data_IF_228375003673
#
_entry.id   IF_228375003673
#
_cell.length_a   1.000
_cell.length_b   1.000
_cell.length_c   1.000
_cell.angle_alpha   90.00
_cell.angle_beta   90.00
_cell.angle_gamma   90.00
#
_symmetry.space_group_name_H-M   'P 1'
#
loop_
_entity.id
_entity.type
_entity.pdbx_description
1 polymer ?
#
# COMPACT_ATOMS: atom_id res chain seq x y z
N UNK A 1 44.95 -7.14 5.33
CA UNK A 1 44.49 -7.72 6.94
C UNK A 1 43.73 -6.75 7.61
N UNK A 2 42.64 -6.51 7.82
CA UNK A 2 41.54 -5.41 8.09
C UNK A 2 41.89 -5.42 10.01
N UNK A 3 42.35 -4.23 10.23
CA UNK A 3 42.32 -3.70 11.91
C UNK A 3 40.32 -3.59 11.99
N UNK A 4 40.09 -4.79 12.93
CA UNK A 4 38.89 -4.40 13.46
C UNK A 4 38.32 -3.28 13.77
N UNK A 5 37.52 -2.49 13.20
CA UNK A 5 36.45 -1.40 13.67
C UNK A 5 35.64 -2.26 14.74
N UNK A 6 36.35 -2.70 16.27
CA UNK A 6 35.45 -2.51 17.64
C UNK A 6 34.97 -1.12 17.56
N UNK A 7 33.73 -1.13 17.21
CA UNK A 7 33.26 0.42 17.73
C UNK A 7 32.72 -0.27 19.41
N UNK A 8 33.61 0.26 20.32
CA UNK A 8 33.11 0.36 21.87
C UNK A 8 31.89 1.66 22.02
N UNK A 9 30.94 0.81 21.37
CA UNK A 9 29.93 1.85 21.32
C UNK A 9 29.48 1.63 23.14
N UNK A 10 30.52 1.04 23.67
CA UNK A 10 30.32 1.32 25.61
C UNK A 10 30.97 2.04 25.94
N UNK A 11 31.20 3.61 25.62
CA UNK A 11 31.04 4.61 26.30
C UNK A 11 29.71 4.95 26.81
N UNK A 12 29.29 4.34 28.04
CA UNK A 12 28.31 4.40 28.92
C UNK A 12 27.46 5.64 28.63
N UNK A 13 26.05 5.44 27.57
CA UNK A 13 25.68 6.48 27.25
C UNK A 13 24.98 6.87 28.45
N UNK A 14 24.89 7.89 28.92
CA UNK A 14 24.24 8.59 30.62
C UNK A 14 22.60 8.00 30.07
N UNK A 15 22.17 7.57 31.27
CA UNK A 15 20.99 7.17 31.49
C UNK A 15 20.23 8.49 31.47
N UNK A 16 20.72 9.52 32.08
CA UNK A 16 20.30 11.30 32.15
C UNK A 16 20.23 11.91 30.54
N UNK A 17 20.99 11.27 29.76
CA UNK A 17 21.09 11.99 28.55
C UNK A 17 20.01 11.46 27.52
N UNK A 18 20.04 10.40 27.96
CA UNK A 18 19.26 8.92 26.97
C UNK A 18 17.59 9.62 27.91
N UNK A 19 17.20 10.36 29.00
CA UNK A 19 16.38 10.41 29.45
C UNK A 19 15.62 12.26 28.90
N UNK A 20 16.66 12.77 28.77
CA UNK A 20 16.23 13.87 28.38
C UNK A 20 16.22 13.87 27.24
N UNK A 21 16.58 13.61 26.72
CA UNK A 21 16.48 13.14 24.52
C UNK A 21 15.46 12.84 24.56
N UNK A 22 14.79 11.60 24.95
CA UNK A 22 13.46 11.10 24.92
C UNK A 22 12.15 11.96 25.33
N UNK A 23 12.52 12.79 26.60
CA UNK A 23 11.81 13.45 27.18
C UNK A 23 11.11 14.98 25.66
N UNK A 24 12.64 15.20 25.78
CA UNK A 24 12.62 16.66 24.84
C UNK A 24 11.96 16.20 23.27
N UNK A 25 12.32 14.96 22.80
CA UNK A 25 11.53 14.29 21.52
C UNK A 25 10.26 14.15 21.89
N UNK A 26 9.57 13.38 23.18
CA UNK A 26 7.98 13.19 23.44
C UNK A 26 7.14 14.69 23.49
N UNK A 27 8.03 15.54 23.86
CA UNK A 27 7.33 16.96 23.96
C UNK A 27 7.11 18.00 22.92
N UNK A 28 8.28 17.80 22.12
CA UNK A 28 8.59 17.92 20.32
C UNK A 28 7.43 17.69 19.89
N UNK A 29 7.40 16.34 19.68
CA UNK A 29 6.47 15.21 18.92
C UNK A 29 5.26 15.13 19.21
N UNK A 30 4.36 15.57 20.50
CA UNK A 30 3.30 16.15 21.19
C UNK A 30 2.71 17.88 20.53
N UNK A 31 4.07 18.64 20.72
CA UNK A 31 3.30 20.32 20.09
C UNK A 31 3.15 20.03 18.76
N UNK A 32 3.96 19.50 17.91
CA UNK A 32 4.46 19.66 16.76
C UNK A 32 3.18 18.60 15.85
N UNK A 33 2.55 17.87 16.66
CA UNK A 33 1.39 17.12 16.19
C UNK A 33 0.15 17.79 16.28
N UNK A 34 -0.17 18.81 17.63
CA UNK A 34 -0.71 19.77 17.74
C UNK A 34 -0.85 20.68 16.31
N UNK A 35 -0.06 20.98 16.02
CA UNK A 35 0.31 22.06 15.47
C UNK A 35 0.02 21.69 13.32
N UNK A 36 0.50 20.21 13.20
CA UNK A 36 0.49 19.49 12.00
C UNK A 36 -1.09 18.97 12.26
N UNK A 37 -1.87 18.75 12.68
CA UNK A 37 -3.15 18.31 13.00
C UNK A 37 -3.82 19.33 12.70
N UNK A 38 -3.72 21.02 12.91
CA UNK A 38 -4.66 22.07 12.19
C UNK A 38 -4.02 22.54 11.18
N UNK A 39 -3.43 21.89 9.93
CA UNK A 39 -2.79 22.44 8.71
C UNK A 39 -3.18 20.94 7.95
N UNK A 40 -3.27 19.97 8.92
CA UNK A 40 -2.96 18.46 7.87
C UNK A 40 -3.94 18.09 6.88
N UNK A 41 -4.93 18.55 6.63
CA UNK A 41 -5.42 18.49 5.35
C UNK A 41 -5.28 19.38 4.38
N UNK A 42 -5.01 20.51 4.39
CA UNK A 42 -3.86 21.99 3.49
C UNK A 42 -2.79 20.85 3.09
N UNK A 43 -2.20 20.02 4.04
CA UNK A 43 -0.89 19.49 3.10
C UNK A 43 -0.89 18.37 2.64
N UNK A 44 -2.22 17.87 2.80
CA UNK A 44 -2.63 16.31 2.54
C UNK A 44 -2.94 16.68 0.88
N UNK A 45 -4.09 17.90 0.37
CA UNK A 45 -4.66 18.33 -0.57
C UNK A 45 -3.50 18.76 -1.51
N UNK A 46 -2.03 19.65 -1.00
CA UNK A 46 -0.89 19.79 -1.27
C UNK A 46 -0.30 19.30 -1.78
N UNK A 47 0.15 17.21 -1.32
CA UNK A 47 0.64 16.42 -1.74
C UNK A 47 -0.33 15.94 -2.87
N UNK A 48 -1.06 15.46 -2.63
CA UNK A 48 -2.60 15.16 -3.81
C UNK A 48 -2.29 16.07 -5.29
N UNK A 49 -2.24 17.46 -4.97
CA UNK A 49 -2.07 18.17 -6.32
C UNK A 49 -0.58 18.13 -6.86
N UNK A 50 0.07 17.60 -6.10
CA UNK A 50 1.67 16.82 -6.87
C UNK A 50 1.67 15.81 -7.38
N UNK A 51 0.77 15.08 -6.86
CA UNK A 51 0.35 13.80 -6.81
C UNK A 51 0.15 13.43 -8.47
N UNK A 52 -1.14 14.18 -8.36
CA UNK A 52 -2.29 14.24 -9.60
C UNK A 52 -1.79 14.01 -10.90
N UNK A 53 -0.83 15.51 -11.23
CA UNK A 53 -0.44 14.77 -12.55
C UNK A 53 0.72 13.98 -12.99
N UNK A 54 1.30 13.14 -12.06
CA UNK A 54 1.46 12.18 -11.59
C UNK A 54 0.75 10.59 -12.72
N UNK A 55 0.24 10.39 -11.62
CA UNK A 55 -1.37 9.69 -11.80
C UNK A 55 -1.75 9.74 -13.19
N UNK A 56 -2.44 11.23 -13.74
CA UNK A 56 -2.82 11.70 -14.80
C UNK A 56 -2.14 11.06 -16.22
N UNK A 57 -0.66 11.20 -15.97
CA UNK A 57 0.57 10.75 -16.74
C UNK A 57 0.20 9.83 -17.23
N UNK A 58 0.30 8.67 -16.30
CA UNK A 58 0.40 7.57 -16.43
C UNK A 58 -1.41 6.76 -16.44
N UNK A 59 -2.27 7.37 -15.97
CA UNK A 59 -3.74 6.91 -16.80
C UNK A 59 -4.42 8.50 -16.99
N UNK A 60 -4.41 8.71 -18.61
CA UNK A 60 -4.76 9.80 -19.12
C UNK A 60 -6.13 9.70 -19.55
N UNK A 61 -6.92 8.60 -19.56
CA UNK A 61 -7.93 8.21 -19.53
C UNK A 61 -8.85 8.67 -18.51
N UNK A 62 -8.30 8.80 -16.89
CA UNK A 62 -8.75 8.33 -15.54
C UNK A 62 -8.45 10.12 -15.22
N UNK A 63 -9.41 10.72 -14.83
CA UNK A 63 -9.82 12.13 -14.09
C UNK A 63 -9.68 12.09 -12.28
N UNK A 64 -8.54 12.16 -12.21
CA UNK A 64 -8.35 12.08 -10.59
C UNK A 64 -8.70 12.81 -9.66
N UNK A 65 -9.63 12.29 -8.73
CA UNK A 65 -10.56 13.12 -8.04
C UNK A 65 -10.31 13.16 -6.96
N UNK A 66 -10.09 14.09 -5.81
CA UNK A 66 -10.39 13.92 -3.95
C UNK A 66 -11.11 13.60 -3.22
N UNK A 67 -11.27 12.39 -3.29
CA UNK A 67 -12.25 12.24 -2.36
C UNK A 67 -12.48 12.21 -0.80
N UNK A 68 -13.45 12.99 -0.89
CA UNK A 68 -13.38 13.82 1.06
C UNK A 68 -12.68 12.75 2.05
N UNK A 69 -13.41 11.31 1.45
CA UNK A 69 -12.84 10.51 2.52
C UNK A 69 -11.74 9.82 2.87
N UNK A 70 -11.01 9.97 2.04
CA UNK A 70 -9.73 9.32 1.91
C UNK A 70 -9.08 10.60 2.37
N UNK A 71 -9.38 11.86 2.99
CA UNK A 71 -8.84 12.49 3.32
C UNK A 71 -8.40 12.58 5.16
N UNK A 72 -9.52 12.01 5.74
CA UNK A 72 -8.84 11.40 7.48
C UNK A 72 -8.06 10.26 7.48
N UNK A 73 -8.32 9.32 7.09
CA UNK A 73 -7.35 7.89 6.88
C UNK A 73 -6.41 8.51 6.38
N UNK A 74 -6.10 9.18 5.59
CA UNK A 74 -4.76 9.46 4.75
C UNK A 74 -3.91 10.34 5.62
N UNK A 75 -4.12 11.49 5.95
CA UNK A 75 -3.54 12.71 6.95
C UNK A 75 -2.73 11.62 7.94
N UNK A 76 -3.55 10.27 9.06
CA UNK A 76 -2.20 9.99 9.44
C UNK A 76 -1.10 9.45 8.69
N UNK A 77 -1.20 9.09 7.38
CA UNK A 77 0.13 8.62 6.69
C UNK A 77 1.20 9.23 6.67
N UNK A 78 0.90 10.98 6.79
CA UNK A 78 1.74 12.07 6.57
C UNK A 78 2.35 12.72 8.13
N UNK A 79 1.94 11.74 9.04
CA UNK A 79 2.32 12.10 9.95
C UNK A 79 3.76 12.06 10.58
N UNK A 80 4.38 11.42 9.64
CA UNK A 80 5.95 11.54 9.57
C UNK A 80 6.96 12.15 9.60
N UNK A 81 6.32 13.45 9.11
CA UNK A 81 6.74 14.82 9.05
C UNK A 81 7.36 15.36 11.07
N UNK A 82 6.21 15.00 11.26
CA UNK A 82 6.33 15.47 13.10
C UNK A 82 7.34 14.41 13.60
N UNK A 83 7.27 13.08 14.02
CA UNK A 83 8.52 12.70 14.78
C UNK A 83 10.05 13.12 13.94
N UNK A 84 10.02 13.33 12.55
CA UNK A 84 11.44 13.01 11.95
C UNK A 84 11.85 14.84 12.47
N UNK A 85 10.95 16.03 12.60
CA UNK A 85 11.45 17.57 12.97
C UNK A 85 11.94 17.68 13.94
N UNK A 86 10.62 16.37 15.10
CA UNK A 86 11.04 16.19 16.56
C UNK A 86 12.69 15.76 17.24
N UNK A 87 12.79 14.59 16.37
CA UNK A 87 14.13 13.98 16.64
C UNK A 87 15.14 14.98 16.18
N UNK A 88 14.97 15.59 15.24
CA UNK A 88 16.57 16.78 14.96
C UNK A 88 16.08 17.48 15.85
N UNK A 89 15.17 18.08 16.54
CA UNK A 89 14.94 19.29 17.51
C UNK A 89 15.46 18.32 19.38
N UNK A 90 15.00 17.75 18.97
CA UNK A 90 15.18 16.81 20.42
C UNK A 90 17.19 16.47 20.28
N UNK A 91 17.88 16.52 19.27
CA UNK A 91 19.23 15.89 19.04
C UNK A 91 19.99 17.32 19.50
N UNK A 92 20.91 16.80 21.15
CA UNK A 92 21.35 18.01 21.32
C UNK A 92 22.63 18.86 20.73
N UNK A 93 23.97 17.89 20.42
CA UNK A 93 24.64 18.48 19.70
C UNK A 93 24.73 19.24 17.87
N UNK A 94 24.05 19.31 17.92
CA UNK A 94 23.32 20.01 16.34
C UNK A 94 23.22 21.75 16.75
N UNK A 95 24.25 22.46 16.34
CA UNK A 95 23.35 23.55 16.10
C UNK A 95 22.74 24.20 15.36
N UNK A 96 21.81 25.27 16.13
CA UNK A 96 20.57 25.96 15.21
C UNK A 96 20.18 25.90 13.47
N UNK A 97 21.20 26.59 12.94
CA UNK A 97 21.53 27.02 11.54
C UNK A 97 21.60 25.45 10.85
N UNK A 98 22.54 24.72 11.34
CA UNK A 98 22.39 23.05 10.98
C UNK A 98 21.15 22.20 11.41
N UNK A 99 19.89 22.73 12.49
CA UNK A 99 19.57 21.99 12.68
C UNK A 99 18.27 22.51 11.28
N UNK A 100 17.93 23.38 11.42
CA UNK A 100 17.20 24.05 9.93
C UNK A 100 17.87 23.32 8.77
N UNK A 101 18.67 23.27 8.34
CA UNK A 101 19.26 22.69 7.13
C UNK A 101 19.02 21.29 7.10
N UNK A 102 18.76 20.83 8.29
CA UNK A 102 18.57 19.24 8.05
C UNK A 102 17.21 18.45 8.23
N UNK A 103 16.19 19.40 8.92
CA UNK A 103 15.19 19.67 8.67
C UNK A 103 14.30 19.86 7.30
N UNK A 104 14.98 20.48 6.77
CA UNK A 104 14.88 21.35 5.22
C UNK A 104 15.21 20.13 3.99
N UNK A 105 16.14 19.57 4.07
CA UNK A 105 16.74 19.02 3.43
C UNK A 105 15.58 17.35 3.47
N UNK A 106 15.49 16.87 5.17
CA UNK A 106 14.57 15.93 5.32
C UNK A 106 12.87 15.90 5.08
N UNK A 107 12.47 17.09 5.14
CA UNK A 107 10.78 17.16 4.80
C UNK A 107 10.88 17.18 3.15
N UNK A 108 12.36 17.53 2.52
CA UNK A 108 12.13 17.72 0.72
C UNK A 108 12.26 16.24 0.97
N UNK A 109 12.89 15.51 1.25
CA UNK A 109 12.87 13.64 1.22
C UNK A 109 11.67 13.33 1.56
N UNK A 110 10.91 13.28 2.62
CA UNK A 110 9.87 12.68 2.95
C UNK A 110 8.52 13.15 2.37
N UNK A 111 8.03 14.67 1.90
CA UNK A 111 7.53 15.08 0.22
C UNK A 111 7.53 14.06 -0.49
N UNK A 112 8.91 13.97 -1.06
CA UNK A 112 9.20 12.96 -2.60
C UNK A 112 8.98 11.84 -2.31
N UNK A 113 8.59 11.00 -0.79
CA UNK A 113 8.46 10.03 -0.75
C UNK A 113 6.62 9.83 -0.49
N UNK A 114 6.57 10.83 -0.10
CA UNK A 114 4.86 10.62 0.36
C UNK A 114 3.83 10.98 -1.07
N UNK A 115 4.58 11.79 -1.96
CA UNK A 115 4.21 11.65 -3.26
C UNK A 115 4.19 10.46 -3.89
N UNK A 116 5.56 10.13 -4.19
CA UNK A 116 5.38 8.27 -4.28
C UNK A 116 4.46 7.50 -3.60
N UNK A 117 4.35 7.48 -2.46
CA UNK A 117 3.41 7.19 -1.59
C UNK A 117 1.75 7.39 -2.53
N UNK A 118 1.40 8.11 -2.69
CA UNK A 118 0.36 8.99 -2.89
C UNK A 118 -0.08 8.42 -4.08
N UNK A 119 0.81 8.79 -5.46
CA UNK A 119 0.91 8.54 -6.56
C UNK A 119 0.40 6.90 -6.57
N UNK A 120 1.38 5.89 -6.49
CA UNK A 120 1.21 4.73 -6.34
C UNK A 120 -0.10 4.21 -5.96
N UNK A 121 -0.56 4.62 -4.84
CA UNK A 121 -2.04 4.32 -4.08
C UNK A 121 -2.95 4.32 -5.40
N UNK A 122 -2.82 5.28 -5.59
CA UNK A 122 -3.73 6.43 -6.69
C UNK A 122 -3.94 5.55 -7.97
N UNK A 123 -2.60 5.19 -8.44
CA UNK A 123 -2.73 4.44 -9.67
C UNK A 123 -3.08 2.95 -9.69
N UNK A 124 -2.66 2.25 -8.39
CA UNK A 124 -3.41 1.04 -7.98
C UNK A 124 -5.03 1.19 -7.62
N UNK A 125 -5.20 1.54 -7.32
CA UNK A 125 -7.02 1.80 -7.52
C UNK A 125 -7.16 2.24 -8.92
N UNK A 126 -6.59 2.96 -9.73
CA UNK A 126 -6.97 2.76 -11.37
C UNK A 126 -6.41 1.60 -12.23
N UNK A 127 -5.81 0.84 -11.87
CA UNK A 127 -5.14 -0.29 -12.23
C UNK A 127 -6.38 -1.05 -12.40
N UNK A 128 -6.92 -1.56 -10.38
CA UNK A 128 -7.95 -2.45 -10.49
C UNK A 128 -9.46 -2.00 -11.12
N UNK A 129 -9.47 -0.89 -11.37
CA UNK A 129 -10.55 -0.02 -12.06
C UNK A 129 -11.00 -0.74 -13.12
N UNK A 130 -9.57 -0.46 -13.94
CA UNK A 130 -9.31 -0.30 -15.57
C UNK A 130 -9.26 -2.14 -15.49
N UNK A 131 -9.17 -3.13 -14.73
CA UNK A 131 -9.08 -4.79 -14.94
C UNK A 131 -10.31 -5.14 -14.46
N UNK A 132 -11.44 -4.29 -13.53
CA UNK A 132 -12.52 -5.05 -13.22
C UNK A 132 -13.80 -4.23 -14.21
N UNK A 133 -13.30 -3.60 -15.24
CA UNK A 133 -13.93 -3.17 -16.52
C UNK A 133 -14.00 -3.84 -17.63
N UNK A 134 -12.61 -4.38 -17.54
CA UNK A 134 -11.83 -5.49 -18.68
C UNK A 134 -12.49 -6.85 -17.97
N UNK A 135 -12.72 -7.27 -16.82
CA UNK A 135 -12.91 -8.52 -16.82
C UNK A 135 -14.47 -8.79 -17.21
N UNK A 136 -14.98 -7.61 -16.43
CA UNK A 136 -16.57 -7.52 -16.66
C UNK A 136 -17.13 -7.58 -18.07
N UNK A 137 -16.29 -6.54 -19.17
CA UNK A 137 -16.86 -6.99 -20.68
C UNK A 137 -16.33 -8.78 -20.73
N UNK A 138 -15.39 -9.03 -20.83
CA UNK A 138 -15.10 -10.36 -20.99
C UNK A 138 -15.95 -11.20 -20.35
N UNK A 139 -16.32 -11.06 -18.81
CA UNK A 139 -17.18 -12.23 -18.65
C UNK A 139 -19.01 -12.33 -19.52
N UNK A 140 -19.16 -10.81 -19.38
CA UNK A 140 -20.39 -10.47 -20.11
C UNK A 140 -20.69 -11.11 -22.25
N UNK A 141 -18.98 -11.36 -22.80
CA UNK A 141 -19.14 -11.72 -23.83
C UNK A 141 -18.98 -13.54 -23.54
N UNK A 142 -18.19 -14.05 -22.54
CA UNK A 142 -17.82 -14.98 -22.48
C UNK A 142 -19.72 -16.27 -21.88
N UNK A 143 -20.55 -15.24 -20.98
CA UNK A 143 -22.09 -15.70 -21.02
C UNK A 143 -22.58 -15.74 -22.18
N UNK A 144 -22.00 -14.83 -22.94
CA UNK A 144 -23.54 -15.15 -24.07
C UNK A 144 -23.24 -16.15 -25.41
N UNK A 145 -22.13 -16.65 -25.36
CA UNK A 145 -21.27 -18.02 -25.71
C UNK A 145 -21.32 -19.13 -24.99
N UNK A 146 -21.68 -18.89 -23.42
CA UNK A 146 -22.03 -20.02 -22.62
C UNK A 146 -23.57 -20.41 -22.60
N UNK A 147 -24.61 -19.60 -22.56
CA UNK A 147 -25.49 -19.85 -23.31
C UNK A 147 -25.82 -20.14 -24.49
N UNK A 148 -25.23 -19.84 -25.20
CA UNK A 148 -25.47 -20.37 -26.29
C UNK A 148 -25.36 -21.69 -26.89
N UNK A 149 -23.99 -22.08 -26.41
CA UNK A 149 -23.49 -23.64 -26.09
C UNK A 149 -24.41 -24.28 -25.28
N UNK A 150 -24.25 -24.01 -24.41
CA UNK A 150 -25.76 -24.66 -23.43
C UNK A 150 -26.62 -25.17 -23.93
N UNK A 151 -27.63 -24.11 -24.54
CA UNK A 151 -28.73 -24.24 -25.87
C UNK A 151 -28.25 -25.20 -26.42
N UNK A 152 -27.43 -25.32 -27.48
CA UNK A 152 -27.11 -25.95 -28.67
C UNK A 152 -27.33 -27.33 -28.15
N UNK A 153 -26.34 -27.94 -26.77
CA UNK A 153 -26.23 -29.28 -26.48
C UNK A 153 -27.57 -29.91 -26.07
N UNK A 154 -28.47 -29.10 -24.93
CA UNK A 154 -29.89 -29.17 -24.94
C UNK A 154 -31.26 -29.15 -25.80
N UNK A 155 -30.41 -28.53 -26.85
CA UNK A 155 -31.78 -28.05 -28.44
C UNK A 155 -31.24 -29.98 -28.79
N UNK A 156 -30.50 -30.84 -28.64
CA UNK A 156 -30.37 -32.29 -29.15
C UNK A 156 -31.45 -33.17 -28.34
N UNK A 157 -31.12 -33.00 -26.97
CA UNK A 157 -32.07 -33.26 -25.89
C UNK A 157 -33.55 -33.20 -25.88
N UNK A 158 -34.04 -31.55 -26.33
CA UNK A 158 -35.41 -30.99 -26.13
C UNK A 158 -36.01 -31.92 -27.57
N UNK A 159 -35.06 -31.92 -28.93
CA UNK A 159 -35.43 -32.39 -30.37
C UNK A 159 -35.95 -33.87 -30.17
N UNK A 160 -35.16 -34.73 -29.10
CA UNK A 160 -35.82 -35.90 -29.23
C UNK A 160 -37.13 -36.33 -28.01
N UNK A 161 -37.28 -35.43 -27.21
CA UNK A 161 -38.28 -35.06 -26.96
C UNK A 161 -39.94 -34.32 -28.09
N UNK A 162 -39.80 -33.96 -28.73
CA UNK A 162 -40.97 -33.36 -29.72
C UNK A 162 -41.28 -34.10 -30.55
N UNK A 163 -41.08 -35.41 -30.85
CA UNK A 163 -42.07 -36.68 -31.22
C UNK A 163 -43.07 -37.79 -30.32
N UNK A 164 -42.43 -37.03 -29.05
CA UNK A 164 -43.33 -37.43 -27.92
C UNK A 164 -44.18 -36.51 -28.25
N UNK A 165 -44.15 -35.13 -27.33
CA UNK A 165 -44.89 -34.40 -27.06
C UNK A 165 -45.72 -34.11 -28.77
N UNK A 166 -45.78 -34.30 -29.80
CA UNK A 166 -46.65 -34.25 -30.77
C UNK A 166 -47.45 -35.50 -30.74
N UNK A 167 -47.19 -36.67 -30.49
CA UNK A 167 -47.48 -37.98 -30.18
C UNK A 167 -48.79 -37.50 -29.16
N UNK A 168 -48.40 -36.80 -28.23
CA UNK A 168 -49.54 -36.05 -26.99
C UNK A 168 -50.69 -35.18 -27.23
N UNK A 169 -50.39 -35.40 -28.32
CA UNK A 169 -51.61 -34.02 -28.92
C UNK A 169 -50.85 -32.46 -28.85
N UNK A 170 -49.94 -31.81 -28.42
CA UNK A 170 -49.34 -30.91 -28.49
C UNK A 170 -49.39 -30.41 -29.78
N UNK A 171 -49.73 -29.09 -30.00
CA UNK A 171 -49.71 -28.38 -31.35
C UNK A 171 -48.55 -28.05 -31.99
N UNK A 172 -47.76 -27.60 -32.55
CA UNK A 172 -46.74 -26.65 -33.32
C UNK A 172 -46.30 -26.00 -32.44
N UNK A 173 -47.22 -25.20 -32.16
CA UNK A 173 -47.31 -23.25 -31.59
C UNK A 173 -47.22 -23.94 -30.19
N UNK A 174 -47.47 -24.76 -29.53
CA UNK A 174 -47.26 -25.01 -28.46
C UNK A 174 -45.81 -25.53 -27.72
N UNK A 175 -45.36 -26.25 -29.04
CA UNK A 175 -43.59 -26.27 -29.09
C UNK A 175 -42.88 -25.19 -29.43
N UNK A 176 -43.24 -24.71 -30.10
CA UNK A 176 -42.45 -23.21 -30.33
C UNK A 176 -42.85 -21.87 -28.94
N UNK A 177 -43.89 -22.30 -28.47
CA UNK A 177 -44.26 -21.40 -27.18
C UNK A 177 -43.20 -21.78 -26.44
N UNK A 178 -42.90 -23.60 -26.12
CA UNK A 178 -42.05 -24.32 -25.08
C UNK A 178 -40.43 -23.73 -25.46
N UNK A 179 -39.90 -23.75 -26.77
CA UNK A 179 -38.60 -23.45 -26.68
C UNK A 179 -38.39 -21.71 -26.19
N UNK A 180 -39.11 -21.47 -26.96
CA UNK A 180 -39.47 -19.88 -26.72
C UNK A 180 -38.96 -19.38 -24.81
N UNK A 181 -39.60 -20.13 -24.13
CA UNK A 181 -39.74 -20.13 -22.96
C UNK A 181 -38.52 -20.84 -22.40
N UNK A 182 -37.90 -21.76 -23.22
CA UNK A 182 -36.40 -21.91 -22.72
C UNK A 182 -35.61 -21.04 -23.15
N UNK A 183 -35.91 -20.28 -23.96
CA UNK A 183 -34.62 -19.49 -24.55
C UNK A 183 -34.75 -18.48 -23.41
N UNK A 184 -35.71 -17.97 -22.65
CA UNK A 184 -36.12 -16.79 -22.28
C UNK A 184 -36.10 -17.07 -20.46
N UNK A 185 -35.37 -18.20 -19.98
CA UNK A 185 -35.42 -19.13 -18.50
C UNK A 185 -36.77 -18.89 -17.76
N UNK A 186 -37.37 -18.92 -18.60
CA UNK A 186 -39.07 -19.18 -18.50
C UNK A 186 -39.62 -20.71 -17.94
N UNK A 187 -38.65 -21.31 -17.13
CA UNK A 187 -39.04 -23.02 -16.83
C UNK A 187 -40.02 -23.04 -16.08
N UNK A 188 -40.86 -22.17 -15.35
CA UNK A 188 -42.23 -22.56 -14.36
C UNK A 188 -43.27 -22.29 -15.30
N UNK A 189 -42.95 -21.86 -16.91
CA UNK A 189 -44.29 -21.61 -17.74
C UNK A 189 -44.27 -22.69 -18.61
N UNK A 190 -43.60 -23.80 -18.36
CA UNK A 190 -43.84 -25.17 -19.27
C UNK A 190 -44.83 -26.17 -18.72
N UNK A 191 -45.41 -26.54 -19.41
CA UNK A 191 -46.07 -27.52 -19.11
C UNK A 191 -46.07 -28.71 -18.89
N UNK A 192 -45.25 -29.34 -19.77
CA UNK A 192 -44.40 -30.89 -20.14
C UNK A 192 -43.56 -31.13 -18.64
N UNK A 193 -43.72 -31.65 -17.76
CA UNK A 193 -42.69 -31.79 -16.66
C UNK A 193 -41.10 -32.24 -16.63
N UNK A 194 -40.95 -32.89 -18.02
CA UNK A 194 -39.72 -33.51 -18.32
C UNK A 194 -38.91 -32.33 -19.06
N UNK A 195 -39.97 -31.53 -20.04
CA UNK A 195 -38.78 -30.47 -20.87
C UNK A 195 -39.02 -29.43 -19.45
N UNK A 196 -39.74 -29.50 -18.73
CA UNK A 196 -39.58 -28.19 -16.95
C UNK A 196 -38.43 -28.75 -16.70
N UNK A 197 -38.19 -29.90 -16.64
CA UNK A 197 -36.67 -30.79 -15.72
C UNK A 197 -35.20 -30.37 -16.21
N UNK A 198 -35.70 -30.80 -17.89
CA UNK A 198 -34.48 -29.67 -18.68
C UNK A 198 -34.19 -29.06 -18.38
N UNK A 199 -35.16 -27.90 -18.52
CA UNK A 199 -34.86 -26.45 -18.59
C UNK A 199 -34.36 -25.91 -17.47
N UNK A 200 -34.63 -26.48 -16.38
CA UNK A 200 -34.18 -26.13 -14.75
C UNK A 200 -32.57 -26.91 -14.71
N UNK A 201 -32.17 -27.72 -15.13
CA UNK A 201 -31.21 -28.49 -15.35
C UNK A 201 -30.02 -26.99 -16.10
N UNK A 202 -30.39 -26.99 -17.27
CA UNK A 202 -29.84 -25.89 -18.22
C UNK A 202 -29.72 -24.62 -17.51
N UNK A 203 -30.51 -23.99 -17.06
CA UNK A 203 -30.76 -22.80 -15.98
C UNK A 203 -29.62 -23.07 -14.78
N UNK A 204 -29.83 -23.96 -14.03
CA UNK A 204 -28.88 -24.41 -12.91
C UNK A 204 -26.96 -24.69 -13.17
N UNK A 205 -27.20 -25.09 -14.39
CA UNK A 205 -25.90 -25.35 -15.51
C UNK A 205 -25.38 -23.80 -15.25
N UNK A 206 -26.00 -23.19 -16.14
CA UNK A 206 -25.63 -22.02 -16.79
C UNK A 206 -25.29 -21.18 -15.26
N UNK A 207 -25.74 -21.15 -14.21
CA UNK A 207 -26.08 -20.15 -13.17
C UNK A 207 -24.26 -20.70 -12.57
N UNK A 208 -24.41 -21.96 -11.97
CA UNK A 208 -23.26 -22.53 -11.68
C UNK A 208 -21.65 -22.43 -12.80
N UNK A 209 -21.80 -22.28 -13.85
CA UNK A 209 -20.48 -22.03 -14.73
C UNK A 209 -20.21 -20.64 -14.73
N UNK A 210 -21.35 -19.86 -14.99
CA UNK A 210 -21.37 -18.22 -14.51
C UNK A 210 -20.96 -17.86 -12.95
N UNK A 211 -20.68 -18.87 -12.13
CA UNK A 211 -20.24 -18.00 -10.93
C UNK A 211 -19.33 -18.57 -10.75
N UNK A 212 -18.32 -19.58 -11.63
CA UNK A 212 -17.30 -20.34 -11.21
C UNK A 212 -16.36 -19.00 -12.45
N UNK A 213 -17.19 -19.00 -13.46
CA UNK A 213 -16.34 -17.73 -14.62
C UNK A 213 -15.96 -16.31 -13.94
N UNK A 214 -16.81 -15.88 -13.16
CA UNK A 214 -16.83 -14.87 -12.33
C UNK A 214 -15.56 -14.89 -10.85
N UNK A 215 -15.72 -15.93 -10.32
CA UNK A 215 -14.87 -16.32 -9.21
C UNK A 215 -13.39 -16.44 -10.33
N UNK A 216 -13.23 -17.10 -11.17
CA UNK A 216 -12.12 -17.20 -12.27
C UNK A 216 -11.32 -15.66 -12.61
N UNK A 217 -12.17 -14.80 -13.20
CA UNK A 217 -11.49 -13.24 -13.05
C UNK A 217 -11.62 -12.18 -12.40
N UNK A 218 -12.55 -12.59 -10.92
CA UNK A 218 -12.18 -11.77 -10.19
C UNK A 218 -10.77 -12.44 -9.18
N UNK A 219 -10.16 -13.38 -9.53
CA UNK A 219 -8.94 -13.68 -8.80
C UNK A 219 -7.61 -13.75 -9.84
N UNK A 220 -8.08 -13.00 -10.77
CA UNK A 220 -7.37 -12.82 -11.75
C UNK A 220 -6.92 -10.82 -11.63
N UNK A 221 -8.11 -10.45 -10.97
CA UNK A 221 -8.43 -8.52 -10.68
C UNK A 221 -6.91 -8.84 -9.48
N UNK A 222 -5.74 -8.78 -9.54
CA UNK A 222 -4.70 -8.71 -8.10
C UNK A 222 -4.21 -7.31 -8.67
N UNK A 223 -4.13 -6.77 -7.71
CA UNK A 223 -3.10 -5.27 -7.47
C UNK A 223 -1.57 -5.30 -8.27
N UNK A 224 -0.72 -4.81 -9.39
CA UNK A 224 0.90 -5.22 -8.95
C UNK A 224 1.38 -5.28 -7.94
N UNK A 225 2.47 -6.54 -8.10
CA UNK A 225 3.23 -6.68 -6.83
C UNK A 225 3.99 -5.59 -6.65
N UNK A 226 4.45 -4.50 -7.31
CA UNK A 226 5.13 -3.78 -7.42
C UNK A 226 4.36 -2.48 -6.78
N UNK A 227 2.94 -2.10 -6.87
CA UNK A 227 1.77 -1.27 -6.22
C UNK A 227 1.60 -1.79 -4.61
N UNK A 228 1.55 -3.54 -4.61
CA UNK A 228 1.54 -3.60 -3.16
C UNK A 228 2.51 -3.76 -2.59
N UNK A 229 3.84 -3.80 -2.63
CA UNK A 229 4.70 -3.47 -1.99
C UNK A 229 5.11 -2.49 -1.43
N UNK A 230 5.19 -1.47 -2.17
CA UNK A 230 4.82 0.09 -2.14
C UNK A 230 4.00 0.80 -1.12
N UNK A 231 2.93 0.30 -1.13
CA UNK A 231 1.82 0.67 -0.39
C UNK A 231 1.70 0.15 0.70
N UNK A 232 2.27 -1.59 0.72
CA UNK A 232 2.33 -2.32 1.96
C UNK A 232 3.44 -1.28 3.03
N UNK A 233 4.45 -1.36 2.16
CA UNK A 233 5.78 -0.71 3.06
C UNK A 233 5.33 0.67 3.70
N UNK A 234 4.93 1.40 2.48
CA UNK A 234 4.84 3.35 2.74
C UNK A 234 3.06 3.52 3.52
N UNK A 235 2.59 2.24 3.77
CA UNK A 235 0.98 2.18 4.51
C UNK A 235 1.46 2.31 5.88
N UNK A 236 2.29 1.35 5.69
CA UNK A 236 2.37 -0.05 7.45
C UNK A 236 3.36 0.70 8.26
N UNK A 237 4.55 -0.17 9.03
CA UNK A 237 5.79 0.22 10.10
C UNK A 237 6.81 0.68 9.05
N UNK A 238 6.96 1.23 7.48
CA UNK A 238 7.80 1.90 7.14
C UNK A 238 7.31 3.20 7.45
N UNK A 239 6.21 4.01 7.63
CA UNK A 239 5.95 5.12 7.59
C UNK A 239 6.65 5.93 9.27
N UNK A 240 6.79 4.44 10.18
CA UNK A 240 6.55 4.84 11.56
C UNK A 240 8.36 4.82 11.67
N UNK A 241 9.17 3.95 10.98
CA UNK A 241 10.54 3.66 11.23
C UNK A 241 11.37 4.42 10.50
N UNK A 242 10.26 5.02 9.34
CA UNK A 242 11.89 5.57 7.99
C UNK A 242 11.62 7.02 8.68
N UNK A 243 11.35 7.91 9.60
CA UNK A 243 11.88 8.99 10.36
C UNK A 243 12.80 9.13 10.84
N UNK A 244 12.80 7.59 11.63
CA UNK A 244 14.41 7.03 12.39
C UNK A 244 15.60 7.02 11.55
N UNK A 245 15.14 6.45 10.46
CA UNK A 245 16.34 5.71 9.50
C UNK A 245 16.79 7.39 8.74
N UNK A 246 15.97 8.02 8.38
CA UNK A 246 16.31 9.41 8.18
C UNK A 246 17.14 9.95 8.94
N UNK A 247 16.54 10.63 10.15
CA UNK A 247 17.09 10.60 11.07
C UNK A 247 18.61 10.38 11.51
N UNK A 248 18.69 9.20 11.76
CA UNK A 248 20.19 8.12 11.42
C UNK A 248 21.21 8.71 10.69
N UNK A 249 20.74 8.52 9.12
CA UNK A 249 21.50 8.90 8.04
C UNK A 249 22.00 10.40 8.15
N UNK A 250 20.80 11.45 8.25
CA UNK A 250 21.38 12.67 8.32
C UNK A 250 22.02 13.16 9.44
N UNK A 251 22.17 12.72 10.65
CA UNK A 251 22.42 12.99 11.73
C UNK A 251 23.91 12.01 11.88
N UNK A 252 23.93 11.11 11.03
CA UNK A 252 25.30 10.23 11.37
C UNK A 252 26.51 10.77 11.33
N UNK A 253 27.01 11.90 10.33
CA UNK A 253 27.99 12.52 10.57
C UNK A 253 28.62 13.49 11.84
N UNK A 254 27.37 14.20 12.48
CA UNK A 254 27.68 15.07 13.75
C UNK A 254 27.71 13.60 14.77
N UNK A 255 27.51 12.47 14.95
CA UNK A 255 27.72 11.34 15.67
C UNK A 255 29.08 11.23 15.70
N UNK A 256 29.59 10.74 14.44
CA UNK A 256 31.29 10.47 14.80
C UNK A 256 32.02 11.36 14.67
N UNK A 257 31.74 12.61 14.02
CA UNK A 257 32.68 14.15 14.57
C UNK A 257 32.82 14.36 15.94
N UNK A 258 31.77 14.18 16.72
CA UNK A 258 31.89 13.99 18.63
C UNK A 258 32.67 12.82 19.09
N UNK A 259 32.71 11.90 18.43
CA UNK A 259 33.44 10.93 18.82
C UNK A 259 34.93 11.03 18.73
N UNK A 260 35.09 12.00 17.59
CA UNK A 260 36.81 11.74 16.71
C UNK A 260 37.27 13.38 17.78
N UNK A 261 36.60 14.15 17.74
CA UNK A 261 36.61 14.88 19.09
C UNK A 261 37.07 14.86 20.74
N UNK A 262 36.07 13.50 21.14
CA UNK A 262 36.54 13.11 22.33
C UNK A 262 37.75 12.55 22.32
N UNK A 263 37.94 11.93 21.70
CA UNK A 263 39.36 10.67 21.45
C UNK A 263 40.80 11.64 21.55
N UNK A 264 40.96 12.86 20.63
CA UNK A 264 41.67 13.70 20.34
C UNK A 264 42.16 14.43 21.68
N UNK A 265 40.59 14.94 22.59
CA UNK A 265 40.91 15.38 23.51
C UNK A 265 41.65 14.40 24.48
N UNK A 266 41.23 13.22 25.42
CA UNK A 266 41.80 12.48 26.15
C UNK A 266 43.15 12.11 25.62
N UNK A 267 43.66 12.21 24.57
CA UNK A 267 45.12 11.94 24.63
C UNK A 267 45.79 13.14 24.34
N UNK A 268 45.69 14.19 25.24
CA UNK A 268 46.35 15.49 25.55
C UNK A 268 46.44 15.32 27.26
N UNK A 269 45.97 15.05 28.10
CA UNK A 269 46.67 14.22 29.43
C UNK A 269 46.86 13.51 30.18
N UNK A 270 47.69 13.16 29.27
CA UNK A 270 48.94 12.08 30.13
C UNK A 270 49.87 13.22 30.59
N UNK A 271 49.76 13.28 31.83
CA UNK A 271 50.83 13.96 32.93
C UNK A 271 52.11 13.60 32.61
N UNK A 272 53.14 14.06 31.77
CA UNK A 272 54.47 13.77 31.52
C UNK A 272 55.14 13.96 33.19
N UNK A 273 55.18 12.76 33.78
CA UNK A 273 55.85 12.14 35.15
C UNK A 273 56.89 12.63 35.03
N UNK A 274 57.39 13.82 35.00
CA UNK A 274 58.92 13.89 35.41
C UNK A 274 59.83 12.83 36.20
N UNK A 275 60.29 12.24 36.09
CA UNK A 275 61.21 11.66 36.86
C UNK A 275 62.22 12.27 37.14
N UNK A 276 62.31 13.12 37.83
CA UNK A 276 63.13 13.06 38.69
C UNK A 276 63.96 12.45 39.43
N UNK A 277 65.45 11.48 38.43
CA UNK A 277 66.47 10.78 38.63
C UNK A 277 66.95 11.10 40.13
N UNK A 278 66.93 11.16 41.12
CA UNK A 278 67.49 11.69 42.70
C UNK A 278 68.40 11.01 42.51
N UNK A 279 69.76 11.72 43.12
CA UNK A 279 71.06 10.81 43.00
C UNK A 279 71.21 10.10 43.69
N UNK A 280 71.06 8.43 43.11
CA UNK A 280 71.93 7.53 44.35
C UNK A 280 73.09 7.61 45.11
N UNK A 281 72.72 8.53 46.27
CA UNK A 281 74.28 8.58 47.16
C UNK A 281 74.57 6.76 47.75
N UNK A 282 75.07 6.55 47.55
CA UNK A 282 76.00 5.20 47.73
C UNK A 282 76.96 5.66 49.11
N UNK A 283 76.61 5.58 50.25
CA UNK A 283 77.56 5.59 51.40
C UNK A 283 78.41 3.98 51.53
#
# INVERSE_FOLDING_TARGET
MNKKFKLNLGDKLNAKDILIFTLKFFVATSLLFIVFYSFSSDYYEFVFNISKPIVEFFHPNYEVILEKENIIASTVSFINLVPFIALIFATPKIKGKNKIKLIIIGCVILLLIQVIYMSSTLSGRIDIKEKEELATSEFYNEIDDLWENLTIQKDAEIQKEIPRLQRMGKTKEDLDLMINNIRNHECEKISDEKVRNICLELVNEYEQKKKELWEEKRDNIEESFLTRTISGFLGGAGMIIFPFILWIVLCYRYFLESSAKMRKSTKIKTPHKNFKNDPINIK
#
